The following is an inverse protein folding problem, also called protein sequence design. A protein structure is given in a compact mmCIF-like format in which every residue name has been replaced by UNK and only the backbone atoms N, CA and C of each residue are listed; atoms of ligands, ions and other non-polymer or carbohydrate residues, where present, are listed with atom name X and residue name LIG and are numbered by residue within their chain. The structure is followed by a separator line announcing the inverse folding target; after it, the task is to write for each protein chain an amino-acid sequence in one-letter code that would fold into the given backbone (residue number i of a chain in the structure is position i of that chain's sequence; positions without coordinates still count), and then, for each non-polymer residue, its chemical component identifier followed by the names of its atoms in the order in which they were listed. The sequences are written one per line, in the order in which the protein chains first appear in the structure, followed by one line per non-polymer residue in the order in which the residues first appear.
data_IF_153546962395
#
_entry.id   IF_153546962395
#
_cell.length_a   1.000
_cell.length_b   1.000
_cell.length_c   1.000
_cell.angle_alpha   90.00
_cell.angle_beta   90.00
_cell.angle_gamma   90.00
#
_symmetry.space_group_name_H-M   'P 1'
#
loop_
_entity.id
_entity.type
_entity.pdbx_description
1 polymer ?
#
# COMPACT_ATOMS: atom_id res chain seq x y z
N UNK A 1 16.18 21.41 -6.81
CA UNK A 1 15.73 20.58 -8.24
C UNK A 1 14.72 20.15 -7.59
N UNK A 2 13.34 20.44 -8.21
CA UNK A 2 12.18 19.95 -7.77
C UNK A 2 12.43 18.80 -8.97
N UNK A 3 12.44 17.61 -8.49
CA UNK A 3 12.41 16.33 -9.65
C UNK A 3 10.76 15.89 -9.67
N UNK A 4 10.58 16.03 -10.84
CA UNK A 4 9.16 15.47 -11.45
C UNK A 4 9.17 14.02 -10.93
N UNK A 5 8.51 13.64 -9.64
CA UNK A 5 8.17 12.23 -9.76
C UNK A 5 7.26 11.90 -10.65
N UNK A 6 7.56 10.65 -11.38
CA UNK A 6 6.53 9.97 -12.10
C UNK A 6 5.56 9.60 -10.98
N UNK A 7 4.36 10.13 -11.88
CA UNK A 7 2.81 9.62 -11.54
C UNK A 7 2.93 8.11 -11.22
N UNK A 8 3.34 7.51 -9.83
CA UNK A 8 3.08 6.51 -9.07
C UNK A 8 1.90 5.91 -9.01
N UNK A 9 0.95 4.48 -9.15
CA UNK A 9 0.10 4.54 -8.21
C UNK A 9 0.48 3.58 -6.69
N UNK A 10 -0.84 3.70 -6.01
CA UNK A 10 0.13 2.53 -4.47
C UNK A 10 -1.09 1.66 -3.88
N UNK A 11 -0.82 0.71 -4.12
CA UNK A 11 -2.01 -0.24 -3.02
C UNK A 11 -1.15 -0.45 -2.15
N UNK A 12 -2.46 0.02 -0.69
CA UNK A 12 -2.05 -0.17 1.06
C UNK A 12 -2.87 -1.25 1.01
N UNK A 13 -2.47 -2.60 1.74
CA UNK A 13 -3.66 -3.51 2.05
C UNK A 13 -3.38 -3.12 3.86
N UNK A 14 -4.15 -3.03 5.14
CA UNK A 14 -4.00 -2.95 5.62
C UNK A 14 -4.76 -4.47 7.12
N UNK A 15 -3.94 -5.50 7.39
CA UNK A 15 -4.87 -6.66 7.89
C UNK A 15 -4.51 -7.04 8.92
N UNK A 16 -5.61 -7.75 9.86
CA UNK A 16 -4.78 -8.38 11.07
C UNK A 16 -5.15 -10.12 10.72
N UNK A 17 -4.48 -11.10 11.71
CA UNK A 17 -4.52 -12.28 11.59
C UNK A 17 -4.65 -12.67 12.70
N UNK A 18 -5.66 -13.75 13.16
CA UNK A 18 -5.14 -14.69 14.38
C UNK A 18 -3.79 -15.25 14.87
N UNK A 19 -3.31 -15.06 16.10
CA UNK A 19 -1.60 -15.51 16.65
C UNK A 19 -1.97 -16.95 16.57
N UNK A 20 -2.90 -17.80 16.47
CA UNK A 20 -2.69 -19.09 15.51
C UNK A 20 -2.25 -19.12 14.51
N UNK A 21 -2.45 -18.31 13.65
CA UNK A 21 -2.04 -18.66 12.47
C UNK A 21 -0.94 -17.63 11.75
N UNK A 22 -0.57 -16.54 12.22
CA UNK A 22 0.30 -15.72 12.36
C UNK A 22 1.79 -16.01 11.89
N UNK A 23 2.05 -17.09 11.75
CA UNK A 23 3.54 -17.41 11.30
C UNK A 23 3.34 -18.44 10.03
N UNK A 24 2.27 -18.55 9.57
CA UNK A 24 2.10 -19.45 8.29
C UNK A 24 1.72 -18.52 7.16
N UNK A 25 0.96 -17.14 8.04
CA UNK A 25 1.00 -15.64 7.20
C UNK A 25 1.49 -15.06 6.73
N UNK A 26 3.03 -15.09 7.64
CA UNK A 26 4.22 -14.17 7.53
C UNK A 26 4.57 -15.76 6.61
N UNK A 27 4.99 -16.76 6.10
CA UNK A 27 5.50 -17.49 5.70
C UNK A 27 4.57 -17.54 4.10
N UNK A 28 3.90 -17.45 4.06
CA UNK A 28 2.43 -17.01 2.90
C UNK A 28 2.83 -15.53 2.35
N UNK A 29 2.97 -14.61 2.93
CA UNK A 29 3.64 -13.19 2.10
C UNK A 29 5.25 -13.27 1.80
N UNK A 30 6.10 -13.38 2.43
CA UNK A 30 7.44 -14.11 2.19
C UNK A 30 7.20 -14.38 1.02
N UNK A 31 6.91 -15.95 0.82
CA UNK A 31 7.17 -17.00 -0.36
C UNK A 31 6.05 -17.12 -1.16
N UNK A 32 5.39 -16.48 -1.45
CA UNK A 32 4.38 -16.58 -2.48
C UNK A 32 3.62 -15.23 -2.72
N UNK A 33 3.04 -14.49 -1.86
CA UNK A 33 1.81 -13.52 -1.91
C UNK A 33 2.28 -12.24 -2.53
N UNK A 34 3.40 -11.86 -2.05
CA UNK A 34 4.28 -10.41 -2.35
C UNK A 34 5.31 -10.69 -3.98
N UNK A 35 5.71 -11.20 -3.92
CA UNK A 35 6.01 -11.71 -5.28
C UNK A 35 5.61 -12.07 -6.71
N UNK A 36 3.89 -12.88 -6.72
CA UNK A 36 2.77 -12.79 -7.31
C UNK A 36 2.59 -11.58 -7.39
N UNK A 37 2.60 -10.40 -6.70
CA UNK A 37 2.15 -8.95 -7.05
C UNK A 37 3.06 -7.94 -7.41
N UNK A 38 4.31 -8.58 -7.20
CA UNK A 38 5.51 -7.65 -7.67
C UNK A 38 5.88 -8.18 -9.08
N UNK A 39 5.43 -9.23 -9.42
CA UNK A 39 5.42 -9.87 -10.59
C UNK A 39 4.18 -9.34 -11.88
N UNK A 40 3.69 -8.65 -11.47
CA UNK A 40 2.08 -8.24 -12.56
C UNK A 40 2.84 -7.28 -13.12
N UNK A 41 2.84 -7.15 -14.67
CA UNK A 41 3.68 -5.98 -15.31
C UNK A 41 3.37 -4.99 -14.80
N UNK A 42 4.01 -3.76 -14.51
CA UNK A 42 3.62 -2.48 -13.62
C UNK A 42 3.87 -2.06 -12.14
N UNK A 43 3.52 -3.40 -11.82
CA UNK A 43 4.27 -3.01 -10.40
C UNK A 43 5.79 -3.26 -10.35
N UNK A 44 6.13 -1.84 -9.52
CA UNK A 44 7.81 -1.75 -9.64
C UNK A 44 8.43 -2.32 -8.44
N UNK A 45 7.79 -2.17 -7.22
CA UNK A 45 8.03 -2.17 -5.84
C UNK A 45 7.25 -2.54 -4.72
N UNK A 46 7.56 -3.67 -3.56
CA UNK A 46 6.47 -3.80 -2.68
C UNK A 46 7.40 -3.73 -1.23
N UNK A 47 6.60 -3.67 -0.38
CA UNK A 47 7.12 -3.40 1.22
C UNK A 47 6.19 -4.15 2.08
N UNK A 48 6.56 -4.74 3.33
CA UNK A 48 5.85 -5.05 4.04
C UNK A 48 6.45 -4.33 5.82
N UNK A 49 5.15 -4.11 6.74
CA UNK A 49 5.51 -3.43 7.53
C UNK A 49 4.86 -4.10 9.01
N UNK A 50 5.30 -3.97 10.27
CA UNK A 50 4.02 -4.49 11.24
C UNK A 50 4.45 -3.63 12.11
N UNK A 51 2.97 -3.19 12.70
CA UNK A 51 2.79 -2.46 14.03
C UNK A 51 4.19 -2.56 15.05
N UNK A 52 4.35 -1.43 15.33
CA UNK A 52 4.85 -0.74 16.66
C UNK A 52 4.45 -0.68 17.60
N UNK A 53 3.31 -0.65 17.42
CA UNK A 53 2.02 -0.17 18.86
C UNK A 53 1.31 -1.01 18.24
N UNK A 54 0.14 -1.18 19.38
CA UNK A 54 -1.13 -1.36 19.38
C UNK A 54 -1.97 -1.31 19.05
N UNK A 55 -2.15 -1.03 17.38
CA UNK A 55 -2.86 -0.54 16.52
C UNK A 55 -3.36 -1.55 16.05
N UNK A 56 -5.06 -0.85 15.68
CA UNK A 56 -6.05 -1.59 15.22
C UNK A 56 -5.93 -3.05 13.71
N UNK A 57 -4.40 -2.71 13.22
CA UNK A 57 -4.28 -3.46 12.55
C UNK A 57 -2.81 -3.84 12.46
N UNK A 58 -2.34 -5.23 12.70
CA UNK A 58 -0.85 -5.66 12.88
C UNK A 58 0.14 -5.32 11.59
N UNK A 59 -0.72 -5.84 10.71
CA UNK A 59 0.27 -5.76 9.12
C UNK A 59 0.01 -4.61 8.36
N UNK A 60 0.75 -4.17 7.18
CA UNK A 60 0.87 -3.11 6.10
C UNK A 60 1.40 -3.96 4.98
N UNK A 61 0.61 -3.63 4.20
CA UNK A 61 1.31 -4.03 2.87
C UNK A 61 1.57 -2.80 1.67
N UNK A 62 2.30 -2.62 1.12
CA UNK A 62 2.59 -1.54 -0.04
C UNK A 62 3.23 -2.32 -1.64
N UNK A 63 2.60 -1.68 -2.06
CA UNK A 63 2.61 -1.96 -3.37
C UNK A 63 2.56 -1.21 -4.57
N UNK A 64 3.43 -0.80 -4.91
CA UNK A 64 3.79 0.91 -6.11
C UNK A 64 4.08 0.29 -7.59
N UNK A 65 3.17 0.97 -8.12
CA UNK A 65 2.87 0.79 -9.43
C UNK A 65 3.56 1.62 -10.31
N UNK A 66 4.14 1.80 -11.66
CA UNK A 66 4.54 2.53 -12.62
C UNK A 66 3.57 3.66 -12.73
N UNK A 67 1.79 4.00 -12.53
CA UNK A 67 0.86 4.11 -12.62
C UNK A 67 -0.67 4.13 -11.91
N UNK A 68 -1.10 4.77 -11.85
CA UNK A 68 -2.66 4.77 -11.16
C UNK A 68 -3.33 3.19 -12.42
N UNK A 69 -3.38 3.12 -13.38
CA UNK A 69 -3.69 2.63 -14.92
C UNK A 69 -3.69 1.37 -14.51
N UNK A 70 -2.87 0.77 -14.04
CA UNK A 70 -2.28 -0.66 -14.01
C UNK A 70 -3.10 -1.51 -12.84
N UNK A 71 -3.82 -0.89 -12.35
CA UNK A 71 -4.96 -1.80 -11.21
C UNK A 71 -6.21 -1.48 -12.01
N UNK A 72 -6.18 -1.11 -13.19
CA UNK A 72 -7.43 -0.92 -14.21
C UNK A 72 -7.16 -2.08 -15.30
N UNK A 73 -6.02 -2.38 -15.22
CA UNK A 73 -5.24 -3.82 -16.27
C UNK A 73 -5.92 -5.15 -16.37
N UNK A 74 -5.95 -5.95 -17.23
CA UNK A 74 -6.28 -7.55 -17.03
C UNK A 74 -5.15 -7.92 -16.28
N UNK A 75 -4.09 -7.43 -16.42
CA UNK A 75 -2.95 -8.23 -15.50
C UNK A 75 -3.28 -8.89 -14.26
N UNK A 76 -3.59 -7.12 -13.65
CA UNK A 76 -4.08 -7.27 -12.54
C UNK A 76 -5.06 -8.22 -11.76
N UNK A 77 -6.24 -7.64 -13.19
CA UNK A 77 -7.56 -8.57 -12.61
C UNK A 77 -7.31 -9.85 -12.60
N UNK A 78 -6.35 -10.53 -13.54
CA UNK A 78 -6.40 -11.86 -13.48
C UNK A 78 -5.30 -12.77 -12.21
N UNK A 79 -4.69 -11.88 -11.64
CA UNK A 79 -4.07 -12.32 -9.99
C UNK A 79 -5.04 -12.40 -9.03
N UNK A 80 -6.23 -12.31 -9.47
CA UNK A 80 -7.17 -12.43 -8.62
C UNK A 80 -8.23 -14.16 -8.62
N UNK A 81 -7.78 -14.12 -10.33
CA UNK A 81 -8.59 -15.10 -10.53
C UNK A 81 -7.54 -16.81 -10.30
N UNK A 82 -6.50 -16.72 -9.94
CA UNK A 82 -5.95 -17.66 -9.88
C UNK A 82 -4.77 -17.99 -8.69
N UNK A 83 -6.00 -17.82 -7.59
CA UNK A 83 -5.57 -18.26 -6.32
C UNK A 83 -5.19 -19.71 -6.23
N UNK A 84 -3.90 -19.76 -5.47
CA UNK A 84 -3.49 -21.11 -4.84
C UNK A 84 -4.27 -21.22 -3.67
N UNK A 85 -4.72 -22.97 -3.24
CA UNK A 85 -5.17 -23.08 -1.97
C UNK A 85 -4.16 -22.54 -0.58
N UNK A 86 -2.96 -22.09 -0.77
CA UNK A 86 -2.56 -21.25 0.13
C UNK A 86 -2.84 -20.02 0.41
N UNK A 87 -3.10 -19.60 -0.88
CA UNK A 87 -3.54 -17.88 -0.80
C UNK A 87 -4.99 -17.90 -0.58
N UNK A 88 -6.25 -19.00 -0.69
CA UNK A 88 -7.43 -19.07 -0.31
C UNK A 88 -7.22 -18.95 0.94
N UNK A 89 -6.89 -20.50 1.93
CA UNK A 89 -7.00 -20.19 3.15
C UNK A 89 -6.01 -19.31 4.19
N UNK A 90 -5.32 -18.43 3.32
CA UNK A 90 -4.68 -17.52 4.26
C UNK A 90 -5.52 -15.70 4.00
N UNK A 91 -6.10 -16.08 2.73
CA UNK A 91 -7.42 -14.59 2.69
C UNK A 91 -8.49 -14.90 3.35
N UNK A 92 -9.22 -16.66 3.90
CA UNK A 92 -10.28 -16.67 4.89
C UNK A 92 -9.72 -16.19 6.29
N UNK A 93 -8.71 -16.37 6.74
CA UNK A 93 -8.36 -15.83 8.14
C UNK A 93 -7.85 -14.66 7.98
N UNK A 94 -7.39 -13.56 7.34
CA UNK A 94 -7.14 -12.27 7.22
C UNK A 94 -8.44 -11.63 7.93
N UNK A 95 -8.45 -10.98 8.63
CA UNK A 95 -9.39 -9.92 9.67
C UNK A 95 -9.18 -8.47 9.47
N UNK A 96 -10.33 -7.66 9.79
CA UNK A 96 -10.08 -6.22 9.90
C UNK A 96 -9.14 -5.97 8.35
N UNK A 97 -9.41 -6.30 7.04
CA UNK A 97 -8.55 -5.85 6.36
C UNK A 97 -8.98 -4.44 5.51
N UNK A 98 -7.98 -3.19 5.36
CA UNK A 98 -8.52 -2.61 4.69
C UNK A 98 -8.11 -2.18 3.59
N UNK A 99 -8.19 -1.91 2.56
CA UNK A 99 -7.58 -1.50 0.84
C UNK A 99 -7.68 -0.15 0.48
N UNK A 100 -6.75 0.57 0.25
CA UNK A 100 -6.72 1.77 -0.24
C UNK A 100 -5.81 1.62 -1.49
N UNK A 101 -6.43 2.47 -2.83
CA UNK A 101 -5.48 2.85 -4.03
C UNK A 101 -5.67 4.37 -4.02
N UNK A 102 -4.31 4.40 -4.66
CA UNK A 102 -4.54 6.26 -4.82
C UNK A 102 -3.28 6.34 -5.89
N UNK A 103 -2.86 7.60 -6.31
CA UNK A 103 -1.82 8.10 -6.98
C UNK A 103 -0.81 9.39 -5.91
N UNK A 104 0.22 8.88 -6.06
CA UNK A 104 0.99 10.17 -5.61
C UNK A 104 1.27 11.15 -6.11
N UNK A 105 1.00 12.28 -5.37
CA UNK A 105 0.78 13.52 -5.43
C UNK A 105 1.74 14.48 -5.26
N UNK A 106 2.30 14.50 -3.85
CA UNK A 106 3.03 15.40 -3.51
C UNK A 106 4.38 14.17 -3.13
N UNK A 107 5.46 14.29 -3.85
CA UNK A 107 6.98 13.55 -3.28
C UNK A 107 7.53 14.82 -2.49
N UNK A 108 8.48 14.27 -1.33
CA UNK A 108 9.61 15.28 -1.04
C UNK A 108 10.40 14.48 -0.34
N UNK A 109 11.48 14.60 -0.40
CA UNK A 109 13.17 14.00 -0.26
C UNK A 109 12.97 12.88 -0.72
N UNK A 110 13.92 11.60 -0.47
CA UNK A 110 14.70 10.63 -0.96
C UNK A 110 14.92 9.48 -0.71
N UNK A 111 14.54 8.20 -0.97
CA UNK A 111 15.02 6.78 -0.33
C UNK A 111 13.49 6.53 0.81
N UNK A 112 14.03 5.72 1.26
CA UNK A 112 13.27 5.00 1.80
C UNK A 112 13.58 4.55 3.09
N UNK A 113 13.23 4.39 4.36
CA UNK A 113 13.54 3.90 5.82
C UNK A 113 12.45 2.52 6.08
N UNK A 114 13.34 2.31 7.30
CA UNK A 114 12.88 1.11 8.04
C UNK A 114 11.73 1.54 8.88
N UNK A 115 10.86 2.44 9.26
CA UNK A 115 9.58 2.42 9.94
C UNK A 115 9.03 3.54 9.14
N UNK A 116 7.94 3.72 9.31
CA UNK A 116 6.56 4.64 8.71
C UNK A 116 5.77 4.99 9.38
N UNK A 117 4.98 6.25 9.19
CA UNK A 117 3.74 6.65 9.90
C UNK A 117 2.95 7.36 8.80
N UNK A 118 1.48 6.78 8.79
CA UNK A 118 0.42 6.55 8.10
C UNK A 118 -0.07 7.90 8.34
N UNK A 119 -0.56 8.68 7.76
CA UNK A 119 -2.47 9.32 8.26
C UNK A 119 -3.08 9.25 7.54
N UNK A 120 -4.49 8.99 7.54
CA UNK A 120 -5.44 9.17 6.42
C UNK A 120 -6.24 10.61 6.47
N UNK A 121 -6.04 11.49 5.76
CA UNK A 121 -6.50 12.91 5.94
C UNK A 121 -8.09 12.96 5.16
N UNK A 122 -9.32 13.54 5.45
CA UNK A 122 -10.00 14.27 5.04
C UNK A 122 -10.02 15.03 4.09
N UNK A 123 -10.84 15.03 3.09
CA UNK A 123 -10.48 15.72 1.88
C UNK A 123 -10.55 17.74 2.28
N UNK A 124 -11.18 18.21 3.28
CA UNK A 124 -11.43 19.03 4.04
C UNK A 124 -9.86 19.75 4.38
N UNK A 125 -8.85 18.74 4.56
CA UNK A 125 -7.73 19.15 5.49
C UNK A 125 -6.56 19.27 4.51
N UNK A 126 -7.10 18.57 3.18
CA UNK A 126 -6.08 18.88 2.05
C UNK A 126 -5.75 20.28 1.92
N UNK A 127 -4.66 20.69 2.16
CA UNK A 127 -4.07 22.21 0.79
C UNK A 127 -2.65 21.58 0.68
N UNK A 128 -2.82 21.53 -0.59
CA UNK A 128 -1.79 21.03 -1.42
C UNK A 128 -0.27 21.92 -1.17
N UNK A 129 -0.20 23.43 -1.33
CA UNK A 129 1.19 24.05 -0.91
C UNK A 129 1.30 24.16 0.54
N UNK A 130 0.45 24.40 1.22
CA UNK A 130 0.31 24.03 2.67
C UNK A 130 1.14 22.84 3.45
N UNK A 131 0.52 21.83 2.63
CA UNK A 131 1.35 20.40 2.86
C UNK A 131 2.67 20.10 2.45
N UNK A 132 3.30 20.26 1.04
CA UNK A 132 4.32 20.87 0.86
C UNK A 132 5.53 21.16 1.91
N UNK A 133 5.30 22.46 1.92
CA UNK A 133 5.96 23.88 2.57
C UNK A 133 6.10 22.93 4.18
N UNK A 134 5.27 21.92 5.07
CA UNK A 134 4.99 21.54 5.79
C UNK A 134 6.45 19.92 5.59
N UNK A 135 6.08 19.47 4.84
CA UNK A 135 7.12 18.05 4.33
C UNK A 135 8.57 18.63 4.17
N UNK A 136 9.01 19.73 3.48
CA UNK A 136 10.22 19.84 3.20
C UNK A 136 10.72 20.68 4.50
N UNK A 137 9.83 21.04 5.53
CA UNK A 137 10.42 21.44 7.04
C UNK A 137 10.46 20.07 7.91
N UNK A 138 9.46 18.96 7.59
CA UNK A 138 9.95 17.50 8.29
C UNK A 138 10.87 16.54 7.84
N UNK A 139 11.62 17.30 6.56
CA UNK A 139 12.97 16.75 5.77
C UNK A 139 13.86 16.95 6.98
N UNK A 140 13.71 18.57 7.47
CA UNK A 140 14.83 18.65 8.17
C UNK A 140 15.21 18.12 9.89
N UNK A 141 14.15 17.51 10.28
CA UNK A 141 14.29 16.55 11.00
C UNK A 141 15.19 15.37 10.94
N UNK A 142 15.83 15.16 12.05
CA UNK A 142 16.86 14.01 11.39
C UNK A 142 15.70 12.51 11.27
N UNK A 143 15.93 12.05 10.57
CA UNK A 143 15.50 10.52 10.47
C UNK A 143 14.20 10.49 9.69
N UNK A 144 13.95 11.34 9.14
CA UNK A 144 12.57 11.63 8.14
C UNK A 144 13.42 11.84 6.44
N UNK A 145 13.52 10.76 6.10
CA UNK A 145 13.88 10.88 4.55
C UNK A 145 13.26 11.24 3.60
N UNK A 146 11.92 10.85 3.51
CA UNK A 146 10.76 11.31 2.57
C UNK A 146 9.42 11.15 3.24
N UNK A 147 8.83 12.22 2.58
CA UNK A 147 6.94 12.29 2.78
C UNK A 147 6.41 12.60 1.75
N UNK A 148 5.13 11.99 1.57
CA UNK A 148 4.30 11.75 0.32
C UNK A 148 3.37 11.53 0.93
N UNK A 149 2.23 12.27 0.36
CA UNK A 149 0.83 11.93 -0.03
C UNK A 149 0.37 12.11 -1.32
N UNK A 150 -0.88 10.55 -0.91
CA UNK A 150 -1.44 9.87 -1.87
C UNK A 150 -2.76 10.49 -1.96
N UNK A 151 -3.42 10.76 -3.23
CA UNK A 151 -5.15 11.03 -3.72
C UNK A 151 -5.51 9.63 -3.51
N UNK A 152 -6.10 8.68 -2.62
CA UNK A 152 -6.83 7.85 -3.15
C UNK A 152 -7.90 7.45 -4.00
N UNK A 153 -8.17 6.24 -4.52
CA UNK A 153 -9.02 6.58 -5.73
C UNK A 153 -10.38 5.74 -5.10
N UNK A 154 -11.29 6.17 -4.58
CA UNK A 154 -12.72 5.53 -3.80
C UNK A 154 -12.80 4.06 -4.49
N UNK A 155 -13.20 4.04 -6.39
CA UNK A 155 -13.07 2.99 -7.26
C UNK A 155 -12.97 1.85 -7.24
N UNK A 156 -10.83 2.15 -7.24
CA UNK A 156 -10.33 1.22 -6.97
C UNK A 156 -9.99 0.51 -5.64
N UNK A 157 -10.32 1.38 -4.50
CA UNK A 157 -10.09 1.13 -2.92
C UNK A 157 -11.38 -0.18 -2.78
N UNK A 158 -12.50 -0.13 -3.40
CA UNK A 158 -13.58 -1.15 -2.85
C UNK A 158 -12.99 -2.51 -3.39
N UNK A 159 -13.62 -3.29 -2.65
CA UNK A 159 -12.72 -5.26 -2.51
C UNK A 159 -13.12 -5.35 -4.23
N UNK A 160 -12.20 -6.26 -4.23
CA UNK A 160 -12.05 -6.53 -5.95
C UNK A 160 -13.22 -7.94 -6.02
N UNK A 161 -14.13 -7.76 -6.91
CA UNK A 161 -14.69 -8.87 -6.71
C UNK A 161 -16.21 -8.96 -6.51
N UNK A 162 -17.04 -7.09 -5.93
CA UNK A 162 -17.82 -6.67 -4.98
C UNK A 162 -19.05 -6.91 -6.26
N UNK A 163 -18.50 -6.63 -7.40
CA UNK A 163 -19.86 -5.95 -8.22
C UNK A 163 -19.80 -7.60 -9.36
N UNK A 164 -19.53 -9.25 -8.67
CA UNK A 164 -19.87 -10.19 -9.36
C UNK A 164 -20.45 -10.99 -8.34
N UNK A 165 -21.52 -10.24 -7.69
CA UNK A 165 -22.51 -11.72 -6.71
C UNK A 165 -23.82 -11.06 -6.81
#
# INVERSE_FOLDING_TARGET
MTRLSLPHGQLCVWTDIDAAHEADFNAWYDREHMQERVAIPGFTHARRFRATDDGPRKYLALYVTDTLDVFHGDAYRRAFTQQTAWSLANFERMTGTQRRVGELTIEAGDGEGAQLALFVLPPDRIDVPRLRARFDAALREPGIHAARLFRTAPELSAPIGADAA
#
